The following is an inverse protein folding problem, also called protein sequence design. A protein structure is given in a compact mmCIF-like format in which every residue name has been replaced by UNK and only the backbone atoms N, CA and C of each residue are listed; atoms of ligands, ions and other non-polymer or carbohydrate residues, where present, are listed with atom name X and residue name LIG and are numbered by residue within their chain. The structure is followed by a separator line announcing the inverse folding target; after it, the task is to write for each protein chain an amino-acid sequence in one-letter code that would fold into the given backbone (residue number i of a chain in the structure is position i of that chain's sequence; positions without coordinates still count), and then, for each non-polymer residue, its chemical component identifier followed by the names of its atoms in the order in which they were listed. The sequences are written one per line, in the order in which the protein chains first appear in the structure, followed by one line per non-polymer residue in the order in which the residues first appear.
data_IF_194814385044
#
_entry.id   IF_194814385044
#
_cell.length_a   1.000
_cell.length_b   1.000
_cell.length_c   1.000
_cell.angle_alpha   90.00
_cell.angle_beta   90.00
_cell.angle_gamma   90.00
#
_symmetry.space_group_name_H-M   'P 1'
#
loop_
_entity.id
_entity.type
_entity.pdbx_description
1 polymer ?
#
# COMPACT_ATOMS: atom_id res chain seq x y z
N UNK A 1 44.83 54.92 -17.92
CA UNK A 1 43.90 54.35 -18.83
C UNK A 1 43.28 52.65 -18.40
N UNK A 2 42.14 52.88 -17.88
CA UNK A 2 41.94 51.41 -17.01
C UNK A 2 41.03 50.76 -18.70
N UNK A 3 41.49 49.48 -19.16
CA UNK A 3 40.65 48.81 -19.78
C UNK A 3 39.51 48.28 -19.44
N UNK A 4 38.24 48.35 -19.90
CA UNK A 4 37.25 47.88 -19.59
C UNK A 4 37.36 46.41 -20.92
N UNK A 5 37.50 45.12 -19.86
CA UNK A 5 37.09 44.30 -20.22
C UNK A 5 35.79 43.64 -20.71
N UNK A 6 35.55 43.63 -21.91
CA UNK A 6 33.74 43.52 -22.52
C UNK A 6 33.61 41.67 -22.38
N UNK A 7 32.77 41.88 -21.14
CA UNK A 7 32.13 40.29 -21.22
C UNK A 7 31.50 40.10 -21.98
N UNK A 8 32.05 38.87 -22.37
CA UNK A 8 30.83 38.04 -23.82
C UNK A 8 29.60 37.77 -22.95
N UNK A 9 28.70 38.43 -23.66
CA UNK A 9 27.16 37.92 -22.99
C UNK A 9 26.82 36.81 -23.69
N UNK A 10 25.89 36.30 -22.72
CA UNK A 10 24.69 35.09 -23.23
C UNK A 10 24.09 35.66 -24.82
N UNK A 11 24.22 34.23 -25.62
CA UNK A 11 23.34 34.22 -26.88
C UNK A 11 21.64 34.08 -26.25
N UNK A 12 20.88 34.66 -27.00
CA UNK A 12 19.15 34.07 -26.67
C UNK A 12 19.46 32.93 -26.71
N UNK A 13 19.83 32.84 -28.33
CA UNK A 13 19.79 30.90 -28.25
C UNK A 13 20.44 29.97 -27.59
N UNK A 14 21.35 30.12 -27.09
CA UNK A 14 22.20 29.56 -25.76
C UNK A 14 21.11 29.42 -24.82
N UNK A 15 20.74 30.23 -24.33
CA UNK A 15 19.60 30.61 -22.93
C UNK A 15 18.17 29.42 -23.34
N UNK A 16 17.60 29.68 -24.49
CA UNK A 16 16.45 29.12 -25.45
C UNK A 16 16.81 27.55 -25.50
N UNK A 17 17.78 27.01 -25.95
CA UNK A 17 18.55 25.61 -25.67
C UNK A 17 18.15 24.69 -24.94
N UNK A 18 18.72 25.40 -23.60
CA UNK A 18 19.43 24.80 -22.36
C UNK A 18 17.70 24.55 -21.13
N UNK A 19 16.94 25.50 -21.47
CA UNK A 19 15.47 25.60 -21.28
C UNK A 19 14.65 24.63 -21.75
N UNK A 20 14.74 24.24 -23.33
CA UNK A 20 14.60 23.36 -23.71
C UNK A 20 14.54 21.77 -23.38
N UNK A 21 16.27 21.64 -23.28
CA UNK A 21 16.77 20.26 -23.07
C UNK A 21 16.45 20.20 -21.42
N UNK A 22 16.38 20.92 -20.34
CA UNK A 22 15.77 20.95 -19.15
C UNK A 22 14.63 20.45 -18.90
N UNK A 23 13.61 21.32 -19.90
CA UNK A 23 12.06 20.85 -19.82
C UNK A 23 11.93 19.27 -20.53
N UNK A 24 12.75 18.98 -21.12
CA UNK A 24 12.61 17.11 -21.86
C UNK A 24 12.73 16.48 -20.54
N UNK A 25 14.16 16.54 -20.30
CA UNK A 25 14.28 16.42 -19.20
C UNK A 25 13.60 15.95 -17.62
N UNK A 26 13.37 17.05 -17.48
CA UNK A 26 12.25 16.91 -16.08
C UNK A 26 10.76 16.74 -16.39
N UNK A 27 10.03 16.17 -17.80
CA UNK A 27 9.08 15.96 -18.22
C UNK A 27 9.17 13.62 -17.63
N UNK A 28 10.16 13.85 -18.69
CA UNK A 28 10.64 12.37 -18.16
C UNK A 28 10.51 11.71 -16.42
N UNK A 29 11.67 12.22 -16.05
CA UNK A 29 11.76 12.32 -14.72
C UNK A 29 10.80 12.47 -13.79
N UNK A 30 10.25 13.17 -13.66
CA UNK A 30 8.49 13.17 -13.19
C UNK A 30 7.62 11.77 -13.42
N UNK A 31 7.29 11.64 -14.32
CA UNK A 31 6.96 10.14 -15.25
C UNK A 31 7.69 9.00 -14.60
N UNK A 32 8.72 8.89 -14.35
CA UNK A 32 9.44 7.61 -13.44
C UNK A 32 9.54 7.82 -12.28
N UNK A 33 9.50 9.08 -12.00
CA UNK A 33 9.85 9.38 -10.10
C UNK A 33 7.99 8.87 -9.59
N UNK A 34 7.04 8.86 -10.46
CA UNK A 34 5.74 8.54 -9.83
C UNK A 34 5.35 7.46 -9.60
N UNK A 35 5.71 6.57 -11.36
CA UNK A 35 5.98 4.96 -11.17
C UNK A 35 7.10 4.44 -10.02
N UNK A 36 8.18 4.93 -9.74
CA UNK A 36 8.72 4.51 -8.53
C UNK A 36 8.39 4.85 -6.81
N UNK A 37 7.24 5.96 -6.79
CA UNK A 37 6.80 6.21 -5.85
C UNK A 37 5.39 5.27 -5.32
N UNK A 38 4.84 4.85 -6.40
CA UNK A 38 3.71 3.90 -6.60
C UNK A 38 4.68 2.55 -6.06
N UNK A 39 5.57 2.31 -6.93
CA UNK A 39 6.38 0.57 -6.51
C UNK A 39 6.72 0.67 -5.12
N UNK A 40 7.10 1.75 -4.58
CA UNK A 40 7.63 1.73 -3.51
C UNK A 40 6.15 1.73 -1.96
N UNK A 41 5.31 2.37 -2.06
CA UNK A 41 4.20 2.25 -1.71
C UNK A 41 3.41 1.20 -1.52
N UNK A 42 3.48 0.57 -2.86
CA UNK A 42 3.18 -1.21 -3.09
C UNK A 42 4.07 -2.06 -2.18
N UNK A 43 5.10 -2.13 -2.48
CA UNK A 43 6.44 -2.67 -0.84
C UNK A 43 6.07 -2.67 -0.16
N UNK A 44 5.70 -1.10 0.63
CA UNK A 44 5.40 -1.57 1.85
C UNK A 44 4.59 -2.32 2.10
N UNK A 45 3.30 -1.88 1.34
CA UNK A 45 2.16 -2.50 2.10
C UNK A 45 1.87 -3.68 1.55
N UNK A 46 2.89 -4.40 0.95
CA UNK A 46 3.36 -6.74 0.92
C UNK A 46 3.84 -6.99 1.96
N UNK A 47 5.01 -5.54 2.69
CA UNK A 47 5.79 -6.05 3.45
C UNK A 47 5.10 -5.68 5.10
N UNK A 48 4.31 -4.30 5.29
CA UNK A 48 3.53 -4.57 6.19
C UNK A 48 2.66 -5.59 6.40
N UNK A 49 1.73 -6.20 5.29
CA UNK A 49 0.82 -7.01 5.52
C UNK A 49 1.39 -8.50 5.76
N UNK A 50 2.67 -8.67 5.25
CA UNK A 50 3.47 -10.13 5.86
C UNK A 50 3.95 -9.75 7.11
N UNK A 51 4.07 -8.95 7.93
CA UNK A 51 4.70 -9.11 9.23
C UNK A 51 3.72 -8.59 10.05
N UNK A 52 2.41 -7.97 9.77
CA UNK A 52 1.28 -8.04 10.23
C UNK A 52 0.41 -9.59 10.49
N UNK A 53 0.95 -10.23 9.40
CA UNK A 53 0.19 -11.80 9.02
C UNK A 53 0.82 -12.68 10.77
N UNK A 54 1.71 -12.39 10.93
CA UNK A 54 2.71 -13.15 11.99
C UNK A 54 2.20 -12.72 13.54
N UNK A 55 1.73 -11.45 13.72
CA UNK A 55 1.33 -10.47 14.78
C UNK A 55 -0.10 -11.18 15.20
N UNK A 56 -0.91 -11.73 14.01
CA UNK A 56 -2.34 -12.25 14.14
C UNK A 56 -2.13 -13.74 14.61
N UNK A 57 -0.81 -14.65 14.24
CA UNK A 57 -0.92 -15.47 14.52
C UNK A 57 -0.21 -15.94 16.07
N UNK A 58 0.52 -14.89 16.57
CA UNK A 58 0.69 -14.66 17.80
C UNK A 58 -0.35 -14.36 19.46
N UNK A 59 -0.95 -14.02 18.41
CA UNK A 59 -2.41 -13.69 18.81
C UNK A 59 -3.13 -14.63 18.86
N UNK A 60 -3.24 -15.60 17.88
CA UNK A 60 -3.99 -17.07 17.81
C UNK A 60 -3.00 -17.84 19.35
N UNK A 61 -2.17 -17.76 19.08
CA UNK A 61 -1.50 -18.64 20.02
C UNK A 61 -2.01 -18.23 21.29
N UNK A 62 -1.85 -17.33 22.15
CA UNK A 62 -2.40 -16.79 23.28
C UNK A 62 -4.20 -17.27 23.63
N UNK A 63 -4.51 -17.18 22.71
CA UNK A 63 -6.32 -16.89 22.71
C UNK A 63 -6.45 -18.03 22.02
N UNK A 64 -6.47 -19.11 21.42
CA UNK A 64 -6.73 -19.95 20.65
C UNK A 64 -7.92 -19.68 19.37
N UNK A 65 -8.16 -18.61 19.07
CA UNK A 65 -8.83 -17.71 17.95
C UNK A 65 -8.74 -16.35 17.60
N UNK A 66 -8.87 -16.57 16.32
CA UNK A 66 -8.68 -15.11 15.62
C UNK A 66 -9.92 -13.73 16.39
N UNK A 67 -10.20 -14.71 17.02
CA UNK A 67 -11.50 -13.63 17.68
C UNK A 67 -13.12 -13.63 16.64
N UNK A 68 -13.73 -13.73 17.58
CA UNK A 68 -15.46 -13.17 16.89
C UNK A 68 -16.21 -11.95 16.95
N UNK A 69 -16.60 -11.07 16.70
CA UNK A 69 -17.69 -10.41 16.86
C UNK A 69 -18.10 -9.90 18.42
N UNK A 70 -18.17 -9.36 18.52
CA UNK A 70 -19.25 -9.28 20.19
C UNK A 70 -20.38 -9.41 19.66
N UNK A 71 -20.65 -10.81 20.25
CA UNK A 71 -21.94 -11.50 19.83
C UNK A 71 -22.25 -12.48 18.68
N UNK A 72 -20.64 -13.37 18.69
CA UNK A 72 -20.31 -14.06 18.14
C UNK A 72 -20.72 -13.87 16.41
N UNK A 73 -19.82 -15.17 16.13
CA UNK A 73 -19.93 -14.59 14.05
C UNK A 73 -18.66 -14.00 13.64
N UNK A 74 -18.39 -13.76 12.15
CA UNK A 74 -16.82 -13.14 11.58
C UNK A 74 -16.80 -11.99 12.31
N UNK A 75 -15.72 -11.52 12.26
CA UNK A 75 -15.46 -9.98 12.11
C UNK A 75 -15.11 -9.77 11.30
N UNK A 76 -15.57 -8.71 10.94
CA UNK A 76 -15.67 -8.13 9.22
C UNK A 76 -15.46 -6.50 9.12
N UNK A 77 -14.56 -6.08 10.26
CA UNK A 77 -13.90 -4.96 10.22
C UNK A 77 -12.23 -4.82 10.94
N UNK A 78 -11.62 -4.19 10.75
CA UNK A 78 -10.27 -4.07 11.70
C UNK A 78 -10.50 -3.58 13.07
N UNK A 79 -11.26 -3.94 13.83
CA UNK A 79 -11.38 -3.53 15.06
C UNK A 79 -11.91 -4.70 16.16
N UNK A 80 -11.74 -5.65 15.50
CA UNK A 80 -12.54 -6.66 16.13
C UNK A 80 -11.24 -8.14 16.48
N UNK A 81 -11.17 -8.89 17.41
CA UNK A 81 -10.01 -9.57 17.52
C UNK A 81 -9.01 -9.88 17.61
N UNK A 82 -8.02 -10.40 16.86
CA UNK A 82 -6.82 -10.15 16.70
C UNK A 82 -6.21 -8.94 15.99
N UNK A 83 -7.63 -8.64 15.27
CA UNK A 83 -7.35 -6.89 14.25
C UNK A 83 -7.35 -5.89 15.50
N UNK A 84 -7.70 -6.12 16.72
CA UNK A 84 -7.62 -5.01 17.47
C UNK A 84 -6.61 -4.95 18.37
N UNK A 85 -5.82 -5.69 18.20
CA UNK A 85 -4.45 -5.80 18.91
C UNK A 85 -3.45 -4.14 18.39
N UNK A 86 -2.75 -3.66 19.79
CA UNK A 86 -2.31 -2.89 19.41
C UNK A 86 -1.17 -2.44 18.50
N UNK A 87 -0.50 -3.21 18.50
CA UNK A 87 0.29 -3.82 17.43
C UNK A 87 -0.19 -3.61 15.91
N UNK A 88 -0.76 -4.65 15.80
CA UNK A 88 -1.48 -4.35 14.14
C UNK A 88 -2.41 -3.51 14.10
N UNK A 89 -3.01 -3.17 15.24
CA UNK A 89 -3.76 -1.38 14.81
C UNK A 89 -2.76 -0.70 14.30
N UNK A 90 -1.50 -0.16 14.82
CA UNK A 90 -0.78 0.21 14.32
C UNK A 90 0.04 0.17 13.00
N UNK A 91 0.32 -1.27 12.31
CA UNK A 91 0.67 -2.03 10.82
C UNK A 91 -0.27 -1.53 10.23
N UNK A 92 -2.00 -1.59 10.71
CA UNK A 92 -3.17 -1.30 9.83
C UNK A 92 -2.93 -0.15 9.63
N UNK A 93 -2.94 1.02 10.53
CA UNK A 93 -2.78 2.37 10.13
C UNK A 93 -1.44 2.85 9.46
N UNK A 94 -0.25 2.41 9.01
CA UNK A 94 0.86 2.50 7.78
C UNK A 94 0.28 2.22 6.59
N UNK A 95 -0.09 0.64 6.74
CA UNK A 95 -0.22 0.39 5.51
C UNK A 95 -1.73 1.39 5.14
N UNK A 96 -2.43 1.92 5.51
CA UNK A 96 -3.45 2.49 5.51
C UNK A 96 -3.06 4.11 4.51
N UNK A 97 -1.70 4.23 5.04
CA UNK A 97 -1.50 5.12 4.52
C UNK A 97 -0.63 5.06 3.21
N UNK A 98 0.04 4.06 3.05
CA UNK A 98 0.35 3.39 1.44
C UNK A 98 -0.51 3.18 0.38
N UNK A 99 -1.82 2.79 0.82
CA UNK A 99 -3.04 2.17 0.46
C UNK A 99 -3.53 3.43 -1.03
N UNK A 100 -4.28 2.98 -1.78
CA UNK A 100 -4.81 4.14 -2.89
C UNK A 100 -5.65 4.26 -2.56
N UNK A 101 -6.74 3.79 -1.44
CA UNK A 101 -8.01 4.38 -0.85
C UNK A 101 -7.55 6.11 -0.15
N UNK A 102 -8.94 6.47 -1.00
CA UNK A 102 -8.46 7.94 -0.36
C UNK A 102 -8.61 8.14 1.23
N UNK A 103 -9.71 7.55 2.10
CA UNK A 103 -9.39 8.21 3.17
C UNK A 103 -8.31 7.92 4.09
N UNK A 104 -7.00 7.05 3.79
CA UNK A 104 -5.88 6.78 4.04
C UNK A 104 -6.34 6.11 5.53
N UNK A 105 -5.25 5.58 6.44
CA UNK A 105 -5.72 4.98 7.76
C UNK A 105 -6.32 3.38 7.77
N UNK A 106 -6.72 3.22 8.83
CA UNK A 106 -7.51 1.44 8.76
C UNK A 106 -8.75 1.35 7.66
N UNK A 107 -9.29 2.81 7.60
CA UNK A 107 -10.51 1.73 6.87
C UNK A 107 -10.17 1.94 5.73
N UNK A 108 -9.11 1.39 5.06
CA UNK A 108 -8.22 1.45 3.55
C UNK A 108 -8.15 -0.04 3.25
N UNK A 109 -8.09 -0.95 4.58
CA UNK A 109 -8.02 -2.23 4.96
C UNK A 109 -8.88 -3.08 5.13
N UNK A 110 -9.46 -3.97 4.56
CA UNK A 110 -10.69 -5.15 4.94
C UNK A 110 -9.79 -5.85 5.75
N UNK A 111 -10.77 -6.41 6.70
CA UNK A 111 -9.89 -7.36 7.77
C UNK A 111 -11.20 -8.26 8.02
N UNK A 112 -11.11 -9.50 7.96
CA UNK A 112 -12.30 -10.58 8.55
C UNK A 112 -11.89 -11.90 8.47
N UNK A 113 -12.66 -12.15 9.73
CA UNK A 113 -12.38 -14.03 10.09
C UNK A 113 -13.49 -14.46 9.68
N UNK A 114 -13.34 -15.87 9.75
CA UNK A 114 -14.63 -16.75 9.64
C UNK A 114 -15.26 -16.78 11.50
N UNK A 115 -16.56 -17.34 10.56
CA UNK A 115 -17.96 -17.43 11.66
C UNK A 115 -17.15 -18.22 12.80
N UNK A 116 -16.40 -19.18 13.32
CA UNK A 116 -15.42 -19.96 13.75
C UNK A 116 -14.68 -19.15 14.18
N UNK A 117 -13.77 -18.13 14.32
CA UNK A 117 -12.57 -17.46 14.58
C UNK A 117 -11.07 -18.09 14.53
N UNK A 118 -11.15 -19.05 13.17
CA UNK A 118 -10.35 -20.04 13.10
C UNK A 118 -9.67 -19.50 11.68
N UNK A 119 -10.02 -19.06 11.02
CA UNK A 119 -9.27 -18.46 10.15
C UNK A 119 -9.59 -16.55 9.75
N UNK A 120 -8.46 -16.00 9.33
CA UNK A 120 -8.76 -15.07 9.03
C UNK A 120 -8.36 -14.35 7.50
N UNK A 121 -8.04 -13.22 7.21
CA UNK A 121 -7.87 -12.67 6.06
C UNK A 121 -8.03 -11.17 6.16
N UNK A 122 -6.94 -10.36 5.26
CA UNK A 122 -6.65 -9.02 5.01
C UNK A 122 -6.58 -8.63 3.96
N UNK A 123 -7.47 -7.64 3.14
CA UNK A 123 -6.73 -6.93 1.75
C UNK A 123 -7.21 -5.89 2.12
N UNK A 124 -6.35 -4.97 0.37
CA UNK A 124 -5.87 -3.15 0.47
C UNK A 124 -5.81 -3.17 -1.05
N UNK A 125 -6.70 -2.10 -1.50
CA UNK A 125 -6.02 -1.24 -2.51
C UNK A 125 -4.45 -0.91 -2.65
N UNK A 126 -3.78 -1.01 -3.50
CA UNK A 126 -2.45 -0.26 -3.47
C UNK A 126 -2.75 0.43 -4.56
N UNK A 127 -1.68 1.54 -4.49
CA UNK A 127 -1.11 2.54 -5.41
C UNK A 127 -0.74 2.05 -6.70
N UNK A 128 -1.61 2.68 -7.67
CA UNK A 128 -0.83 2.29 -8.98
C UNK A 128 -1.72 1.85 -9.94
N UNK A 129 -1.36 1.56 -11.23
CA UNK A 129 -2.24 1.57 -12.67
C UNK A 129 -3.32 0.31 -11.88
N UNK A 130 -4.53 1.05 -12.16
CA UNK A 130 -5.82 -0.03 -12.36
C UNK A 130 -5.45 -0.41 -10.70
N UNK A 131 -5.17 0.26 -9.99
CA UNK A 131 -5.28 0.38 -8.14
C UNK A 131 -5.11 -1.41 -7.63
N UNK A 132 -4.35 -1.91 -8.22
CA UNK A 132 -4.43 -3.39 -7.53
C UNK A 132 -4.54 -3.94 -6.21
N UNK A 133 -5.26 -4.48 -6.06
CA UNK A 133 -5.82 -5.31 -4.36
C UNK A 133 -4.72 -6.30 -4.37
N UNK A 134 -4.42 -6.50 -2.84
CA UNK A 134 -3.67 -7.00 -2.39
C UNK A 134 -4.35 -8.23 -1.26
N UNK A 135 -3.90 -9.03 -0.98
CA UNK A 135 -4.87 -10.13 -0.20
C UNK A 135 -3.78 -10.86 0.92
N UNK A 136 -3.74 -11.32 2.34
CA UNK A 136 -3.00 -11.99 2.94
C UNK A 136 -4.14 -12.59 3.88
N UNK A 137 -3.98 -13.65 4.11
CA UNK A 137 -4.69 -14.86 4.53
C UNK A 137 -3.84 -16.01 6.01
N UNK A 138 -4.83 -16.94 6.42
CA UNK A 138 -3.97 -17.74 7.78
C UNK A 138 -3.52 -18.89 6.51
N UNK A 139 -3.67 -19.32 5.13
CA UNK A 139 -3.14 -20.66 4.52
C UNK A 139 -1.93 -20.10 3.87
N UNK A 140 -0.98 -18.75 4.14
CA UNK A 140 -0.21 -18.12 3.25
C UNK A 140 -0.40 -17.65 2.05
N UNK A 141 -1.39 -17.27 1.76
CA UNK A 141 -1.92 -16.88 0.34
C UNK A 141 -1.51 -15.26 0.48
N UNK A 142 -0.66 -14.56 -0.30
CA UNK A 142 -0.21 -13.36 -0.59
C UNK A 142 0.34 -13.46 -1.89
N UNK A 143 -1.15 -13.28 -2.53
CA UNK A 143 -1.30 -12.59 -3.89
C UNK A 143 -2.94 -11.44 -4.05
N UNK A 144 -3.01 -11.39 -5.16
CA UNK A 144 -4.31 -10.20 -5.79
C UNK A 144 -5.51 -11.15 -5.27
N UNK A 145 -6.19 -9.92 -4.73
CA UNK A 145 -7.23 -10.62 -3.95
C UNK A 145 -7.69 -9.98 -3.26
N UNK A 146 -9.25 -10.61 -2.99
CA UNK A 146 -9.98 -9.50 -1.43
C UNK A 146 -10.44 -10.15 -0.73
N UNK A 147 -10.75 -9.94 0.75
CA UNK A 147 -10.52 -11.03 2.31
C UNK A 147 -12.32 -10.98 2.17
N UNK A 148 -12.32 -12.12 2.14
CA UNK A 148 -14.10 -12.47 2.42
C UNK A 148 -14.18 -13.88 3.31
N UNK A 149 -15.07 -13.35 4.66
CA UNK A 149 -15.17 -14.64 5.32
C UNK A 149 -13.85 -15.60 6.12
N UNK A 150 -12.83 -14.83 6.35
CA UNK A 150 -11.30 -15.26 6.89
C UNK A 150 -10.18 -15.90 5.69
N UNK A 151 -11.05 -15.87 4.48
CA UNK A 151 -10.19 -16.09 2.87
C UNK A 151 -10.13 -14.65 2.67
N UNK A 152 -8.82 -15.32 1.35
CA UNK A 152 -8.11 -14.69 0.30
C UNK A 152 -8.95 -15.48 -1.02
N UNK A 153 -9.77 -14.37 -1.48
CA UNK A 153 -10.43 -14.51 -2.61
C UNK A 153 -9.85 -13.83 -3.83
N UNK A 154 -9.04 -14.93 -5.15
CA UNK A 154 -8.62 -14.37 -5.94
C UNK A 154 -9.45 -13.34 -7.01
N UNK A 155 -8.93 -12.14 -6.88
CA UNK A 155 -9.50 -11.52 -8.63
C UNK A 155 -9.15 -12.21 -9.49
N UNK A 156 -10.32 -12.67 -10.57
CA UNK A 156 -9.89 -13.04 -11.74
C UNK A 156 -9.25 -11.59 -12.38
N UNK A 157 -7.99 -11.75 -12.65
CA UNK A 157 -7.20 -10.88 -13.59
C UNK A 157 -8.16 -10.84 -14.82
N UNK A 158 -8.75 -10.21 -15.00
CA UNK A 158 -9.45 -9.96 -16.54
C UNK A 158 -8.09 -9.87 -17.71
N UNK A 159 -7.96 -10.91 -18.07
CA UNK A 159 -7.37 -11.22 -19.27
C UNK A 159 -7.75 -10.43 -19.96
N UNK A 160 -7.23 -8.95 -20.73
CA UNK A 160 -7.62 -7.89 -21.89
C UNK A 160 -5.93 -7.95 -22.69
#
# INVERSE_FOLDING_TARGET
MKRFSMKKGFTLIELLVVIAIIGILASVVLASLNSARAKGAQAAVKGGMANMAAQIELYYDQNGTYGLANGGGAVTSCSGGAFSDTVVQQALIQIGKNSAASSGGQNSVICNTDATGQKWAMSTTMKGDGNPTWCVDNSGWRNSGTATGGQCIGGSSGSG
#
